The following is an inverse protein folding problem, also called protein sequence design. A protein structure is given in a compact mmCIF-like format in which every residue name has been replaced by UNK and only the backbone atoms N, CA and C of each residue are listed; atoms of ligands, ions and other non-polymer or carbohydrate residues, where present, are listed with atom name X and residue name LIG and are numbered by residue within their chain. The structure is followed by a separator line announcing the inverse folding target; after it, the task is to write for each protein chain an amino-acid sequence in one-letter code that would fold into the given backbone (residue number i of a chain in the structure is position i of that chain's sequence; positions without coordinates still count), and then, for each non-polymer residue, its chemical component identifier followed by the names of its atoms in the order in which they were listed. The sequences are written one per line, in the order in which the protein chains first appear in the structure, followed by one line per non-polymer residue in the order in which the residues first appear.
data_IF_833462114075
#
_entry.id   IF_833462114075
#
_cell.length_a   1.000
_cell.length_b   1.000
_cell.length_c   1.000
_cell.angle_alpha   90.00
_cell.angle_beta   90.00
_cell.angle_gamma   90.00
#
_symmetry.space_group_name_H-M   'P 1'
#
loop_
_entity.id
_entity.type
_entity.pdbx_description
1 polymer ?
#
# COMPACT_ATOMS: atom_id res chain seq x y z
N UNK A 1 -0.62 -24.52 1.07
CA UNK A 1 -0.54 -23.14 0.21
C UNK A 1 -1.17 -22.09 0.97
N UNK A 2 -1.71 -22.33 2.25
CA UNK A 2 -2.17 -20.81 3.28
C UNK A 2 -1.09 -20.26 4.11
N UNK A 3 -0.05 -20.60 4.51
CA UNK A 3 0.93 -20.48 5.18
C UNK A 3 1.63 -19.66 4.65
N UNK A 4 2.00 -19.27 3.60
CA UNK A 4 3.29 -18.94 2.91
C UNK A 4 2.82 -17.59 2.24
N UNK A 5 1.40 -17.37 2.03
CA UNK A 5 1.15 -15.88 1.98
C UNK A 5 0.80 -15.18 3.03
N UNK A 6 0.47 -15.43 4.25
CA UNK A 6 0.46 -14.98 5.57
C UNK A 6 1.86 -14.39 6.03
N UNK A 7 2.83 -15.66 5.75
CA UNK A 7 4.53 -15.41 6.09
C UNK A 7 5.01 -14.29 5.27
N UNK A 8 4.85 -14.49 3.74
CA UNK A 8 5.40 -13.24 3.25
C UNK A 8 4.04 -11.36 3.55
N UNK A 9 3.15 -11.58 3.21
CA UNK A 9 2.35 -10.55 3.66
C UNK A 9 3.17 -9.76 5.28
N UNK A 10 3.09 -11.00 6.29
CA UNK A 10 3.99 -10.77 7.45
C UNK A 10 5.39 -9.78 7.44
N UNK A 11 6.33 -10.59 6.49
CA UNK A 11 7.73 -10.00 6.08
C UNK A 11 7.77 -8.87 5.41
N UNK A 12 6.41 -8.68 4.64
CA UNK A 12 6.55 -7.43 3.78
C UNK A 12 6.10 -6.44 4.78
N UNK A 13 5.02 -6.44 5.76
CA UNK A 13 4.38 -5.36 6.77
C UNK A 13 5.61 -5.09 7.64
N UNK A 14 6.63 -6.10 8.37
CA UNK A 14 7.92 -5.61 8.86
C UNK A 14 8.95 -4.52 8.26
N UNK A 15 8.59 -4.12 7.18
CA UNK A 15 9.75 -3.65 6.53
C UNK A 15 8.78 -2.30 5.89
N UNK A 16 8.03 -1.94 6.47
CA UNK A 16 7.39 -0.79 6.05
C UNK A 16 8.17 0.58 6.25
N UNK A 17 8.00 0.70 7.27
CA UNK A 17 8.67 1.61 8.19
C UNK A 17 10.74 1.30 8.54
N UNK A 18 10.82 0.76 7.75
CA UNK A 18 12.36 0.36 7.55
C UNK A 18 13.38 1.94 7.52
N UNK A 19 14.60 2.00 7.75
CA UNK A 19 15.36 2.90 7.54
C UNK A 19 15.56 3.52 6.55
N UNK A 20 16.20 2.55 6.35
CA UNK A 20 16.40 2.58 4.58
C UNK A 20 15.46 3.12 3.54
N UNK A 21 15.61 3.81 2.54
CA UNK A 21 15.04 4.18 1.72
C UNK A 21 14.61 3.62 0.45
N UNK A 22 15.59 2.81 -0.20
CA UNK A 22 15.33 2.25 -0.91
C UNK A 22 14.53 1.16 -0.58
N UNK A 23 14.69 0.13 0.83
CA UNK A 23 13.64 -0.51 1.00
C UNK A 23 12.64 -0.40 1.15
N UNK A 24 11.92 0.90 1.63
CA UNK A 24 10.49 1.16 1.98
C UNK A 24 10.04 1.16 0.45
N UNK A 25 10.99 2.16 -0.51
CA UNK A 25 10.10 2.29 -1.81
C UNK A 25 9.89 1.20 -2.59
N UNK A 26 10.91 -0.45 -2.58
CA UNK A 26 10.77 -1.38 -2.67
C UNK A 26 9.38 -2.06 -2.19
N UNK A 27 9.53 -2.09 -1.00
CA UNK A 27 8.04 -2.40 0.03
C UNK A 27 7.15 -1.97 -0.66
N UNK A 28 6.57 -0.70 -0.34
CA UNK A 28 5.73 0.30 -1.32
C UNK A 28 4.93 -0.11 -2.81
N UNK A 29 6.24 -0.89 -4.09
CA UNK A 29 5.46 -1.53 -4.66
C UNK A 29 5.09 -2.96 -5.00
N UNK A 30 5.51 -3.48 -3.83
CA UNK A 30 5.13 -4.75 -3.48
C UNK A 30 3.75 -4.66 -2.48
N UNK A 31 3.26 -4.12 -1.97
CA UNK A 31 1.79 -3.81 -1.71
C UNK A 31 0.90 -4.09 -2.72
N UNK A 32 1.32 -3.70 -3.61
CA UNK A 32 -0.17 -3.59 -4.32
C UNK A 32 -0.22 -5.30 -5.00
N UNK A 33 0.98 -5.91 -5.05
CA UNK A 33 1.17 -6.99 -5.74
C UNK A 33 0.80 -8.14 -4.70
N UNK A 34 0.68 -8.04 -4.08
CA UNK A 34 -0.15 -8.80 -2.66
C UNK A 34 -1.17 -8.88 -2.24
N UNK A 35 -1.96 -7.47 -2.31
CA UNK A 35 -2.93 -7.53 -2.85
C UNK A 35 -3.64 -7.72 -4.12
N UNK A 36 -2.78 -8.08 -5.18
CA UNK A 36 -3.73 -8.57 -6.49
C UNK A 36 -3.88 -10.38 -6.43
N UNK A 37 -3.07 -10.72 -5.46
CA UNK A 37 -2.15 -12.13 -5.15
C UNK A 37 -3.39 -12.83 -4.58
N UNK A 38 -4.02 -11.97 -3.27
CA UNK A 38 -5.02 -12.66 -2.81
C UNK A 38 -6.09 -11.50 -2.09
N UNK A 39 -6.70 -11.05 -2.81
CA UNK A 39 -7.64 -9.85 -2.39
C UNK A 39 -8.55 -10.15 -1.09
N UNK A 40 -9.14 -11.01 -1.17
CA UNK A 40 -10.39 -11.15 -0.03
C UNK A 40 -9.66 -11.03 1.62
N UNK A 41 -8.59 -11.84 1.48
CA UNK A 41 -7.72 -11.82 2.64
C UNK A 41 -7.30 -10.72 2.68
N UNK A 42 -6.70 -9.71 1.73
CA UNK A 42 -5.57 -8.47 1.85
C UNK A 42 -6.54 -7.67 2.54
N UNK A 43 -8.17 -7.63 1.85
CA UNK A 43 -8.68 -6.52 2.15
C UNK A 43 -9.38 -6.89 4.01
N UNK A 44 -9.46 -7.80 4.48
CA UNK A 44 -9.86 -8.03 5.64
C UNK A 44 -8.92 -8.14 6.83
N UNK A 45 -7.55 -8.32 6.24
CA UNK A 45 -6.57 -8.52 7.33
C UNK A 45 -5.53 -6.92 7.25
N UNK A 46 -4.99 -6.75 6.10
CA UNK A 46 -3.63 -6.23 5.50
C UNK A 46 -4.57 -4.66 4.95
N UNK A 47 -5.59 -4.38 4.41
CA UNK A 47 -5.89 -3.13 3.80
C UNK A 47 -5.53 -1.61 4.58
N UNK A 48 -6.13 -1.46 5.83
CA UNK A 48 -6.24 -0.30 6.63
C UNK A 48 -4.24 -0.34 6.91
N UNK A 49 -3.50 -1.22 7.27
CA UNK A 49 -2.30 -0.95 7.39
C UNK A 49 -1.80 -0.59 6.42
N UNK A 50 -2.16 -0.91 5.43
CA UNK A 50 -1.09 -0.52 4.33
C UNK A 50 -1.73 0.98 3.59
N UNK A 51 -2.61 1.38 3.65
CA UNK A 51 -3.41 2.26 3.03
C UNK A 51 -2.50 3.18 4.02
N UNK A 52 -2.48 3.26 5.16
CA UNK A 52 -1.99 4.42 6.45
C UNK A 52 -0.64 4.35 6.02
N UNK A 53 0.31 3.27 5.54
CA UNK A 53 1.68 3.46 4.64
C UNK A 53 1.56 4.05 3.44
N UNK A 54 0.67 3.96 2.78
CA UNK A 54 0.86 4.37 1.43
C UNK A 54 0.43 6.45 1.44
N UNK A 55 -0.47 6.17 2.43
CA UNK A 55 -1.03 8.09 2.68
C UNK A 55 -0.46 8.69 3.54
N UNK A 56 0.96 7.67 4.47
CA UNK A 56 2.07 8.10 4.90
C UNK A 56 3.55 8.60 3.90
N UNK A 57 3.68 7.82 2.68
CA UNK A 57 4.30 8.29 1.96
C UNK A 57 4.07 9.63 1.51
N UNK A 58 2.48 9.64 0.52
CA UNK A 58 1.97 10.83 0.00
C UNK A 58 2.39 12.06 0.47
N UNK A 59 2.53 12.07 2.19
CA UNK A 59 3.29 13.09 2.65
C UNK A 59 4.43 13.72 2.50
N UNK A 60 5.51 12.65 2.15
CA UNK A 60 7.43 12.90 1.91
C UNK A 60 7.23 13.41 0.45
N UNK A 61 8.07 14.32 0.54
CA UNK A 61 8.27 15.14 -0.75
C UNK A 61 8.94 14.02 -1.75
N UNK A 62 9.47 13.44 -1.45
CA UNK A 62 11.05 12.55 -2.36
C UNK A 62 10.65 11.19 -2.32
N UNK A 63 9.20 10.78 -1.61
CA UNK A 63 8.58 9.24 -2.21
C UNK A 63 7.45 9.13 -2.78
N UNK A 64 6.59 10.49 -3.22
CA UNK A 64 5.37 10.88 -3.44
C UNK A 64 4.79 10.03 -4.69
N UNK A 65 5.47 10.45 -5.38
CA UNK A 65 5.77 9.55 -6.31
C UNK A 65 5.59 7.92 -6.85
N UNK A 66 6.50 7.39 -5.76
CA UNK A 66 6.17 6.08 -5.49
C UNK A 66 4.73 5.74 -5.11
N UNK A 67 4.08 6.72 -4.27
CA UNK A 67 3.21 6.18 -3.24
C UNK A 67 2.15 6.51 -4.12
N UNK A 68 2.04 7.61 -5.12
CA UNK A 68 0.51 7.78 -6.07
C UNK A 68 1.07 6.31 -7.06
N UNK A 69 1.86 5.43 -7.29
CA UNK A 69 1.61 4.84 -8.10
C UNK A 69 1.63 3.73 -7.70
N UNK A 70 1.78 3.39 -6.35
CA UNK A 70 1.08 2.06 -5.25
C UNK A 70 0.12 2.15 -5.04
N UNK A 71 -0.52 3.50 -4.92
CA UNK A 71 -1.86 3.81 -4.77
C UNK A 71 -2.89 3.63 -5.74
N UNK A 72 -2.34 4.18 -7.31
CA UNK A 72 -3.16 3.37 -8.42
C UNK A 72 -3.17 1.89 -8.68
N UNK A 73 -2.11 1.14 -8.49
CA UNK A 73 -1.93 0.37 -8.32
C UNK A 73 -3.01 -1.01 -7.79
N UNK A 74 -3.06 0.00 -6.63
CA UNK A 74 -4.48 -1.00 -5.54
C UNK A 74 -5.07 -0.76 -5.84
N UNK A 75 -5.70 0.41 -6.05
CA UNK A 75 -7.21 0.59 -6.96
C UNK A 75 -7.25 -0.24 -7.92
N UNK A 76 -6.15 -0.71 -8.92
CA UNK A 76 -6.80 -2.01 -9.45
C UNK A 76 -6.73 -3.16 -9.25
N UNK A 77 -6.04 -3.19 -7.86
CA UNK A 77 -6.29 -4.82 -7.18
C UNK A 77 -7.29 -4.78 -6.73
N UNK A 78 -7.98 -3.65 -5.79
CA UNK A 78 -8.53 -4.20 -4.73
C UNK A 78 -10.75 -3.39 -5.28
N UNK A 79 -10.67 -3.54 -6.76
CA UNK A 79 -11.75 -2.42 -7.36
C UNK A 79 -13.11 -2.03 -5.94
N UNK A 80 -13.20 -1.00 -5.84
CA UNK A 80 -14.14 0.20 -5.35
C UNK A 80 -14.00 -0.05 -3.55
N UNK A 81 -13.06 -0.90 -3.37
CA UNK A 81 -12.64 -1.05 -1.39
C UNK A 81 -11.87 0.30 -1.10
N UNK A 82 -11.44 0.79 -2.05
CA UNK A 82 -10.83 2.34 -1.75
C UNK A 82 -11.96 3.46 -1.44
N UNK A 83 -12.55 3.23 -1.99
CA UNK A 83 -13.91 4.35 -1.69
C UNK A 83 -14.27 5.12 -0.80
N UNK A 84 -13.88 4.41 0.33
CA UNK A 84 -13.71 5.31 1.70
C UNK A 84 -12.74 6.11 2.07
N UNK A 85 -11.45 5.68 1.49
CA UNK A 85 -10.30 6.69 1.23
C UNK A 85 -9.93 7.81 0.28
N UNK A 86 -11.19 7.93 -0.69
CA UNK A 86 -11.47 9.03 -1.86
C UNK A 86 -11.25 9.98 -0.81
N UNK A 87 -11.70 10.80 0.20
CA UNK A 87 -11.45 11.86 0.33
C UNK A 87 -10.25 12.34 0.87
N UNK A 88 -9.78 11.24 1.02
CA UNK A 88 -8.31 11.38 1.75
C UNK A 88 -7.36 12.00 0.40
N UNK A 89 -7.77 10.85 -0.35
CA UNK A 89 -6.55 10.97 -1.19
C UNK A 89 -6.75 12.19 -2.36
N UNK A 90 -8.33 12.39 -2.46
CA UNK A 90 -9.07 13.94 -3.59
C UNK A 90 -7.54 14.91 -2.69
N UNK A 91 -7.84 15.26 -1.25
CA UNK A 91 -6.65 15.83 -0.64
C UNK A 91 -5.87 16.25 -0.84
N UNK A 92 -4.59 14.86 -0.64
CA UNK A 92 -3.79 14.44 -1.31
C UNK A 92 -3.16 15.20 -2.48
N UNK A 93 -4.01 14.86 -3.31
CA UNK A 93 -4.17 15.14 -5.27
C UNK A 93 -4.13 16.59 -5.64
N UNK A 94 -5.06 17.05 -4.74
CA UNK A 94 -5.00 18.71 -4.67
C UNK A 94 -3.76 19.13 -4.63
N UNK A 95 -3.32 18.84 -3.48
CA UNK A 95 -1.78 19.71 -3.23
C UNK A 95 -0.73 18.97 -2.86
N UNK A 96 -0.38 18.11 -4.24
CA UNK A 96 0.54 17.26 -4.81
C UNK A 96 1.07 18.54 -6.36
#
# INVERSE_FOLDING_TARGET
MMSRYREVAEIVLRYLEHRDRLVRLSITSLLPRIAHFLRDRFVTNYLTICMNHILSVLKVPQDRDSGFIALGEMALALDGELSHYLPTITTHLREA
#
